data_IF_988476424123
#
_entry.id   IF_988476424123
#
_cell.length_a   1.000
_cell.length_b   1.000
_cell.length_c   1.000
_cell.angle_alpha   90.00
_cell.angle_beta   90.00
_cell.angle_gamma   90.00
#
_symmetry.space_group_name_H-M   'P 1'
#
loop_
_entity.id
_entity.type
_entity.pdbx_description
1 polymer ?
#
# COMPACT_ATOMS: atom_id res chain seq x y z
N UNK A 1 -19.36 3.20 9.85
CA UNK A 1 -18.61 2.55 9.50
C UNK A 1 -17.48 3.98 8.79
N UNK A 2 -16.59 4.40 9.48
CA UNK A 2 -15.51 5.41 8.94
C UNK A 2 -14.56 5.28 8.47
N UNK A 3 -13.94 4.01 8.15
CA UNK A 3 -12.79 3.98 7.13
C UNK A 3 -13.11 2.33 7.17
N UNK A 4 -12.91 1.68 5.94
CA UNK A 4 -12.51 0.47 5.28
C UNK A 4 -11.25 -0.01 5.24
N UNK A 5 -10.59 -1.31 5.79
CA UNK A 5 -9.66 -1.38 5.39
C UNK A 5 -9.19 -2.73 5.09
N UNK A 6 -8.81 -2.80 4.30
CA UNK A 6 -7.88 -3.72 3.45
C UNK A 6 -6.98 -4.52 3.48
N UNK A 7 -6.64 -5.30 4.73
CA UNK A 7 -5.88 -6.34 5.19
C UNK A 7 -5.58 -7.69 4.26
N UNK A 8 -5.01 -7.83 2.95
CA UNK A 8 -4.71 -8.91 2.36
C UNK A 8 -6.18 -8.97 1.28
N UNK A 9 -7.02 -8.12 0.94
CA UNK A 9 -8.00 -8.09 -0.12
C UNK A 9 -7.86 -8.38 -1.48
N UNK A 10 -7.64 -9.26 -1.83
CA UNK A 10 -7.18 -10.30 -3.10
C UNK A 10 -8.39 -10.48 -3.94
N UNK A 11 -9.01 -8.59 -4.02
CA UNK A 11 -10.01 -8.67 -5.29
C UNK A 11 -10.09 -7.00 -5.21
N UNK A 12 -11.13 -6.39 -6.70
CA UNK A 12 -11.19 -5.70 -6.76
C UNK A 12 -11.97 -4.84 -6.13
N UNK A 13 -11.99 -3.46 -5.63
CA UNK A 13 -13.97 -2.69 -4.90
C UNK A 13 -14.59 -2.29 -6.05
N UNK A 14 -15.92 -2.92 -5.59
CA UNK A 14 -16.58 -2.61 -6.73
C UNK A 14 -17.35 -1.32 -6.61
N UNK A 15 -17.78 -0.47 -7.95
CA UNK A 15 -18.22 0.77 -7.47
C UNK A 15 -19.15 1.37 -6.64
N UNK A 16 -20.06 0.54 -5.72
CA UNK A 16 -21.48 1.03 -5.24
C UNK A 16 -20.08 0.84 -3.86
N UNK A 17 -18.98 0.23 -3.57
CA UNK A 17 -18.46 0.70 -2.30
C UNK A 17 -17.58 1.50 -2.27
N UNK A 18 -17.04 1.80 -3.40
CA UNK A 18 -15.89 3.20 -3.60
C UNK A 18 -16.66 4.82 -3.89
N UNK A 19 -17.92 4.52 -4.03
CA UNK A 19 -18.66 5.65 -4.19
C UNK A 19 -19.57 5.54 -2.66
N UNK A 20 -19.59 5.04 -2.19
CA UNK A 20 -20.07 5.04 -0.89
C UNK A 20 -19.03 5.67 0.70
N UNK A 21 -18.04 4.86 0.39
CA UNK A 21 -16.67 5.06 0.86
C UNK A 21 -15.30 5.73 0.28
N UNK A 22 -15.93 6.72 -0.33
CA UNK A 22 -15.01 7.43 -1.12
C UNK A 22 -13.56 8.60 -0.23
N UNK A 23 -12.30 8.23 -0.58
CA UNK A 23 -11.41 8.46 0.22
C UNK A 23 -11.48 7.93 1.50
N UNK A 24 -12.17 6.78 2.20
CA UNK A 24 -12.59 6.19 3.60
C UNK A 24 -12.06 4.64 3.55
N UNK A 25 -11.38 4.25 2.15
CA UNK A 25 -11.08 3.02 1.79
C UNK A 25 -9.51 3.40 1.52
N UNK A 26 -8.66 2.00 2.99
CA UNK A 26 -7.12 1.76 2.46
C UNK A 26 -6.88 0.43 2.19
N UNK A 27 -6.02 0.69 1.23
CA UNK A 27 -5.26 -1.06 0.86
C UNK A 27 -3.74 -0.58 1.31
N UNK A 28 -2.85 -1.58 1.00
CA UNK A 28 -1.86 -2.13 1.72
C UNK A 28 -1.22 -2.71 0.62
N UNK A 29 -0.60 -2.64 -0.21
CA UNK A 29 0.51 -3.28 -1.22
C UNK A 29 1.75 -3.45 -1.11
N UNK A 30 1.82 -4.92 -1.29
CA UNK A 30 3.44 -5.32 -0.92
C UNK A 30 4.87 -4.77 -1.90
N UNK A 31 4.47 -3.94 -2.68
CA UNK A 31 5.44 -2.84 -3.70
C UNK A 31 5.97 -1.38 -3.28
N UNK A 32 6.63 -1.12 -3.55
CA UNK A 32 6.89 0.58 -3.91
C UNK A 32 6.20 1.36 -5.17
N UNK A 33 4.88 1.44 -4.45
CA UNK A 33 4.44 2.03 -5.53
C UNK A 33 4.94 3.18 -6.26
N UNK A 34 4.52 3.73 -7.34
CA UNK A 34 4.01 2.80 -8.61
C UNK A 34 5.07 1.75 -9.32
N UNK A 35 5.46 1.42 -8.74
CA UNK A 35 6.54 -0.24 -9.31
C UNK A 35 5.11 -1.29 -9.17
N UNK A 36 5.48 -2.74 -9.60
CA UNK A 36 4.48 -3.81 -9.60
C UNK A 36 3.55 -3.69 -8.99
N UNK A 37 2.77 -2.53 -9.64
CA UNK A 37 1.08 -2.75 -9.24
C UNK A 37 0.29 -3.90 -9.59
N UNK A 38 -0.62 -4.91 -9.13
CA UNK A 38 -1.65 -5.98 -9.40
C UNK A 38 -0.64 -6.93 -8.11
N UNK A 39 -0.46 -8.40 -9.36
CA UNK A 39 -0.58 -9.30 -8.72
C UNK A 39 1.24 -10.10 -8.76
N UNK A 40 1.50 -10.63 -7.27
CA UNK A 40 2.47 -11.06 -7.60
C UNK A 40 4.25 -10.22 -7.94
N UNK A 41 3.74 -9.04 -6.95
CA UNK A 41 4.89 -7.60 -6.66
C UNK A 41 5.80 -8.31 -6.38
N UNK A 42 6.03 -9.18 -5.08
CA UNK A 42 7.11 -9.75 -5.00
C UNK A 42 8.56 -10.71 -6.34
N UNK A 43 7.74 -11.15 -6.87
CA UNK A 43 8.20 -12.21 -8.12
C UNK A 43 8.77 -11.26 -9.33
N UNK A 44 7.70 -9.92 -9.59
CA UNK A 44 8.09 -9.10 -10.53
C UNK A 44 9.01 -8.46 -10.07
N UNK A 45 9.44 -7.62 -9.04
CA UNK A 45 10.50 -7.16 -8.22
C UNK A 45 12.00 -8.26 -8.15
N UNK A 46 11.83 -9.59 -7.68
CA UNK A 46 13.37 -10.06 -7.99
C UNK A 46 13.41 -10.55 -9.61
N UNK A 47 12.46 -10.78 -10.66
CA UNK A 47 12.41 -11.06 -11.81
C UNK A 47 13.17 -9.75 -12.25
N UNK A 48 12.99 -8.40 -12.20
CA UNK A 48 13.40 -7.27 -12.10
C UNK A 48 14.64 -7.07 -12.14
N UNK A 49 15.04 -7.42 -10.75
CA UNK A 49 16.48 -7.48 -10.13
C UNK A 49 16.71 -5.99 -9.48
N UNK A 50 15.57 -5.69 -9.04
CA UNK A 50 15.68 -4.01 -8.25
C UNK A 50 16.32 -4.25 -6.90
N UNK A 51 17.14 -3.58 -5.88
CA UNK A 51 17.96 -3.76 -5.04
C UNK A 51 17.13 -2.84 -3.71
N UNK A 52 16.00 -2.76 -4.07
CA UNK A 52 15.09 -2.30 -3.30
C UNK A 52 13.56 -2.44 -3.48
N UNK A 53 13.12 -3.16 -2.36
CA UNK A 53 11.38 -3.42 -2.79
C UNK A 53 10.92 -2.64 -1.23
N UNK A 54 9.80 -3.14 -1.29
CA UNK A 54 8.94 -2.08 -0.20
C UNK A 54 7.29 -1.98 0.03
N UNK A 55 6.42 -1.69 0.63
CA UNK A 55 5.10 -1.97 0.53
C UNK A 55 4.10 -0.19 0.78
N UNK A 56 3.68 -0.10 0.22
CA UNK A 56 2.89 1.23 0.32
C UNK A 56 1.34 0.83 0.88
N UNK A 57 1.00 2.07 1.84
CA UNK A 57 -0.67 1.76 2.50
C UNK A 57 -1.06 3.24 1.25
N UNK A 58 -1.68 3.21 0.48
CA UNK A 58 -2.71 3.86 -0.24
C UNK A 58 -4.23 3.82 0.04
N UNK A 59 -4.86 5.16 -0.31
CA UNK A 59 -6.46 5.37 -0.29
C UNK A 59 -6.51 4.26 -1.40
N UNK A 60 -8.07 3.53 -2.06
CA UNK A 60 -8.43 3.29 -2.72
C UNK A 60 -9.20 4.12 -3.73
N UNK A 61 -9.02 4.12 -4.91
CA UNK A 61 -9.69 4.39 -6.14
C UNK A 61 -10.23 3.87 -6.69
N UNK A 62 -10.63 3.72 -8.22
CA UNK A 62 -11.38 2.79 -9.62
C UNK A 62 -10.17 2.38 -10.43
N UNK A 63 -8.52 2.60 -9.66
CA UNK A 63 -7.74 2.14 -10.55
C UNK A 63 -7.59 1.09 -9.64
N UNK A 64 -6.17 -0.09 -10.32
CA UNK A 64 -5.29 -0.87 -8.98
C UNK A 64 -4.14 -0.37 -8.53
N UNK A 65 -4.76 -0.35 -7.46
CA UNK A 65 -3.42 0.23 -7.04
C UNK A 65 -2.20 1.59 -7.39
N UNK A 66 -3.28 2.13 -7.48
CA UNK A 66 -3.20 4.14 -8.09
C UNK A 66 -3.76 4.99 -7.19
N UNK A 67 -4.31 4.85 -6.13
CA UNK A 67 -4.43 5.63 -5.55
C UNK A 67 -3.90 6.92 -4.17
N UNK A 68 -4.20 7.90 -4.17
CA UNK A 68 -3.08 8.69 -3.02
C UNK A 68 -1.82 7.81 -2.34
N UNK A 69 -1.18 8.07 -2.22
CA UNK A 69 -0.38 6.76 -0.83
C UNK A 69 0.02 7.89 0.18
N UNK A 70 -0.38 7.30 1.37
CA UNK A 70 -0.35 7.28 2.91
C UNK A 70 1.14 7.43 3.42
N UNK A 71 1.23 6.09 3.25
CA UNK A 71 2.80 5.64 3.93
C UNK A 71 3.42 4.88 3.10
N UNK A 72 4.94 5.00 3.09
CA UNK A 72 5.90 3.96 2.33
C UNK A 72 6.84 3.36 3.14
N UNK A 73 7.56 2.18 3.14
CA UNK A 73 8.26 1.76 4.01
C UNK A 73 9.19 0.53 2.62
N UNK A 74 10.95 0.61 3.01
CA UNK A 74 11.60 -0.06 2.16
C UNK A 74 12.16 -0.96 2.76
N UNK A 75 12.62 -2.10 1.73
CA UNK A 75 13.28 -3.18 2.32
C UNK A 75 14.31 -3.32 1.22
N UNK A 76 15.79 -4.14 1.68
CA UNK A 76 16.65 -4.64 0.85
C UNK A 76 16.09 -5.42 0.04
N UNK A 77 16.65 -5.54 -1.33
CA UNK A 77 16.50 -7.23 -2.13
C UNK A 77 17.80 -7.76 -2.23
N UNK A 78 18.00 -8.76 -1.69
CA UNK A 78 19.32 -9.41 -1.89
C UNK A 78 19.33 -10.39 -2.51
N UNK A 79 20.71 -10.69 -3.39
CA UNK A 79 20.68 -11.48 -4.32
C UNK A 79 20.33 -13.10 -4.27
N UNK A 80 20.43 -13.02 -3.35
CA UNK A 80 19.74 -14.45 -2.80
C UNK A 80 18.41 -14.92 -2.73
N UNK A 81 17.49 -14.03 -2.57
CA UNK A 81 16.07 -13.91 -2.12
C UNK A 81 15.38 -14.94 -2.98
N UNK A 82 14.36 -15.39 -2.45
CA UNK A 82 13.18 -16.16 -2.93
C UNK A 82 12.03 -15.09 -2.75
N UNK A 83 10.76 -15.54 -3.24
CA UNK A 83 9.43 -14.93 -3.79
C UNK A 83 9.30 -15.15 -1.79
N UNK A 84 9.33 -16.18 -0.88
CA UNK A 84 9.12 -16.14 0.06
C UNK A 84 9.91 -15.00 1.14
N UNK A 85 11.35 -15.46 0.87
CA UNK A 85 11.92 -14.45 1.85
C UNK A 85 11.90 -13.05 1.73
N UNK A 86 11.63 -12.57 0.50
CA UNK A 86 11.15 -11.04 0.60
C UNK A 86 9.72 -10.69 0.62
N UNK A 87 8.75 -11.78 0.39
CA UNK A 87 7.41 -11.73 1.00
C UNK A 87 7.35 -11.14 2.53
N UNK A 88 8.12 -12.09 3.01
CA UNK A 88 8.27 -12.26 4.92
C UNK A 88 9.32 -10.87 5.77
N UNK A 89 9.91 -10.39 4.40
CA UNK A 89 10.33 -9.27 4.50
C UNK A 89 9.90 -7.67 5.01
N UNK A 90 8.85 -7.69 3.54
CA UNK A 90 7.56 -6.97 3.09
C UNK A 90 6.78 -6.96 3.94
N UNK A 91 6.16 -7.95 4.95
CA UNK A 91 5.00 -8.39 5.43
C UNK A 91 5.66 -7.93 7.01
N UNK A 92 6.70 -7.62 7.37
CA UNK A 92 6.94 -6.67 8.75
C UNK A 92 7.17 -5.54 8.49
N UNK A 93 7.14 -4.88 7.50
CA UNK A 93 6.86 -3.37 7.31
C UNK A 93 5.86 -3.16 6.70
N UNK A 94 4.78 -4.30 6.39
CA UNK A 94 3.27 -4.26 5.63
C UNK A 94 2.70 -3.28 7.56
N UNK A 95 2.61 -4.57 8.41
CA UNK A 95 2.24 -4.51 9.60
C UNK A 95 2.58 -3.03 10.44
N UNK A 96 3.76 -2.69 10.05
CA UNK A 96 4.40 -1.41 10.64
C UNK A 96 3.68 -0.33 9.80
N UNK A 97 3.91 0.04 8.60
CA UNK A 97 3.10 0.57 7.97
C UNK A 97 1.66 1.10 7.70
N UNK A 98 0.55 -0.10 8.12
CA UNK A 98 -0.53 0.34 8.21
C UNK A 98 -0.77 0.56 10.00
N UNK A 99 -0.17 0.05 10.56
CA UNK A 99 -0.63 0.82 11.94
C UNK A 99 -0.30 2.12 11.67
N UNK A 100 0.62 2.52 10.88
CA UNK A 100 1.32 4.46 10.99
C UNK A 100 0.18 4.62 10.74
N UNK A 101 -0.36 4.26 9.17
CA UNK A 101 -1.16 5.07 8.19
C UNK A 101 -2.25 4.93 9.35
N UNK A 102 -3.15 4.29 9.80
CA UNK A 102 -4.40 4.04 10.76
C UNK A 102 -3.89 5.54 12.00
N UNK A 103 -2.66 5.28 12.46
CA UNK A 103 -2.52 6.36 13.42
C UNK A 103 -2.88 7.86 12.91
N UNK A 104 -2.00 7.88 11.50
CA UNK A 104 -2.09 9.39 10.77
C UNK A 104 -3.83 9.78 10.64
N UNK A 105 -4.40 8.77 10.17
CA UNK A 105 -5.94 8.81 9.70
C UNK A 105 -6.65 9.18 11.13
N UNK A 106 -6.67 8.29 12.14
CA UNK A 106 -7.57 8.64 13.77
C UNK A 106 -7.24 10.06 14.21
N UNK A 107 -5.51 10.61 13.86
CA UNK A 107 -5.22 12.20 14.10
C UNK A 107 -6.09 12.78 13.54
N UNK A 108 -5.97 12.60 12.10
CA UNK A 108 -7.37 13.67 11.16
C UNK A 108 -6.15 14.65 10.75
N UNK A 109 -5.01 14.40 10.37
CA UNK A 109 -3.72 15.22 10.33
C UNK A 109 -3.09 15.03 8.66
N UNK A 110 -4.03 14.01 7.75
CA UNK A 110 -4.17 13.92 6.65
C UNK A 110 -5.01 14.74 5.63
N UNK A 111 -4.51 15.03 4.65
CA UNK A 111 -4.79 16.37 3.81
C UNK A 111 -4.54 15.94 2.26
N UNK A 112 -5.65 16.01 1.55
CA UNK A 112 -5.99 15.12 0.09
C UNK A 112 -5.71 16.66 -0.59
N UNK A 113 -4.59 16.69 -1.20
CA UNK A 113 -3.98 18.08 -2.34
C UNK A 113 -4.17 17.32 -3.50
N UNK A 114 -4.92 16.94 -4.70
CA UNK A 114 -5.00 16.56 -5.91
C UNK A 114 -4.71 14.90 -5.26
N UNK A 115 -4.00 14.25 -6.22
CA UNK A 115 -3.52 12.89 -5.83
C UNK A 115 -2.20 12.65 -4.76
N UNK A 116 -1.97 13.71 -3.85
CA UNK A 116 -0.67 13.61 -2.80
C UNK A 116 -1.61 13.62 -1.30
N UNK A 117 -1.20 13.00 -0.54
CA UNK A 117 -1.58 13.07 1.03
C UNK A 117 -0.17 14.08 1.49
N UNK A 118 -0.69 15.76 2.15
CA UNK A 118 0.12 16.19 3.19
C UNK A 118 -0.21 15.69 4.69
N UNK A 119 0.90 15.20 5.27
CA UNK A 119 0.63 15.36 6.49
C UNK A 119 0.82 16.63 7.34
N UNK A 120 0.15 17.29 7.77
CA UNK A 120 -0.13 18.09 8.85
C UNK A 120 0.76 17.82 10.31
N UNK A 121 1.62 18.48 11.04
CA UNK A 121 2.27 18.38 12.16
C UNK A 121 1.60 19.09 13.16
#
# INVERSE_FOLDING_TARGET
VNLVVLAGYMRLVGKTLLEAYRWRIINIHPALLPSFPGLHAQRQALEYGVKVSGCTVHFVDDGMDTGPIIVQATVPVHDDDTEESLAQRILEEEHHSYKQALQLLAQGCLYLDGRKIIVKQ
#
